data_IF_678644465166
#
_entry.id   IF_678644465166
#
_cell.length_a   1.000
_cell.length_b   1.000
_cell.length_c   1.000
_cell.angle_alpha   90.00
_cell.angle_beta   90.00
_cell.angle_gamma   90.00
#
_symmetry.space_group_name_H-M   'P 1'
#
loop_
_entity.id
_entity.type
_entity.pdbx_description
1 polymer ?
#
# COMPACT_ATOMS: atom_id res chain seq x y z
N UNK A 1 13.08 2.66 -0.66
CA UNK A 1 14.62 2.25 -0.15
C UNK A 1 14.90 2.59 0.95
N UNK A 2 14.86 1.90 2.00
CA UNK A 2 15.72 1.99 3.45
C UNK A 2 16.57 1.19 3.89
N UNK A 3 18.09 1.75 4.16
CA UNK A 3 19.04 1.47 4.67
C UNK A 3 19.11 1.75 6.02
N UNK A 4 20.07 0.32 6.32
CA UNK A 4 19.98 0.26 7.76
C UNK A 4 20.89 0.33 8.46
N UNK A 5 21.43 0.65 9.83
CA UNK A 5 22.74 0.27 10.58
C UNK A 5 22.45 -0.87 11.22
N UNK A 6 23.37 -1.63 10.64
CA UNK A 6 23.84 -3.03 10.11
C UNK A 6 24.40 -3.57 12.02
N UNK A 7 25.23 -2.72 12.61
CA UNK A 7 25.22 -2.84 13.97
C UNK A 7 24.16 -2.68 14.81
N UNK A 8 22.96 -2.07 14.58
CA UNK A 8 21.75 -2.23 14.96
C UNK A 8 20.82 -2.77 15.21
N UNK A 9 20.71 -3.53 14.00
CA UNK A 9 19.89 -4.22 13.34
C UNK A 9 20.22 -5.66 12.88
N UNK A 10 21.02 -6.40 13.17
CA UNK A 10 21.51 -7.84 13.14
C UNK A 10 21.23 -8.69 13.81
N UNK A 11 20.14 -8.35 15.29
CA UNK A 11 19.74 -9.85 15.90
C UNK A 11 18.40 -9.39 15.73
N UNK A 12 17.77 -8.28 14.62
CA UNK A 12 16.18 -7.80 14.65
C UNK A 12 15.42 -8.72 13.63
N UNK A 13 14.20 -8.97 14.14
CA UNK A 13 13.16 -9.40 12.92
C UNK A 13 12.70 -8.34 12.05
N UNK A 14 12.81 -8.54 10.80
CA UNK A 14 12.52 -8.15 9.51
C UNK A 14 10.89 -7.35 9.73
N UNK A 15 10.35 -8.27 10.18
CA UNK A 15 8.79 -7.60 10.27
C UNK A 15 8.44 -6.80 11.06
N UNK A 16 9.40 -6.91 12.37
CA UNK A 16 9.53 -5.56 13.35
C UNK A 16 10.09 -4.51 12.71
N UNK A 17 11.17 -4.54 12.56
CA UNK A 17 11.51 -3.44 12.02
C UNK A 17 11.07 -2.99 11.06
N UNK A 18 9.88 -3.38 9.65
CA UNK A 18 9.07 -2.88 9.08
C UNK A 18 7.96 -2.07 9.70
N UNK A 19 7.41 -2.79 10.68
CA UNK A 19 6.35 -2.62 11.71
C UNK A 19 6.88 -1.47 12.33
N UNK A 20 8.11 -0.94 12.82
CA UNK A 20 8.50 -0.02 13.42
C UNK A 20 8.95 1.16 12.27
N UNK A 21 9.38 0.97 11.36
CA UNK A 21 9.34 2.51 10.04
C UNK A 21 8.13 2.49 9.75
N UNK A 22 7.39 1.90 9.72
CA UNK A 22 5.76 2.01 9.18
C UNK A 22 4.97 3.38 10.09
N UNK A 23 5.16 3.29 11.33
CA UNK A 23 4.83 3.79 12.26
C UNK A 23 5.36 5.30 11.97
N UNK A 24 6.57 5.57 11.70
CA UNK A 24 7.64 6.95 11.22
C UNK A 24 7.03 7.21 10.13
N UNK A 25 6.46 6.43 8.97
CA UNK A 25 6.25 6.65 8.05
C UNK A 25 4.65 7.04 7.58
N UNK A 26 3.95 7.11 8.48
CA UNK A 26 2.33 7.21 9.04
C UNK A 26 2.18 8.46 9.51
N UNK A 27 3.06 8.65 10.09
CA UNK A 27 3.92 10.12 11.12
C UNK A 27 3.79 11.08 10.11
N UNK A 28 4.87 10.41 9.05
CA UNK A 28 5.42 11.31 7.77
C UNK A 28 4.02 12.20 6.98
N UNK A 29 3.27 10.95 6.70
CA UNK A 29 2.01 11.00 5.71
C UNK A 29 1.42 12.18 6.37
N UNK A 30 1.07 12.10 7.10
CA UNK A 30 -0.40 13.25 8.22
C UNK A 30 0.31 14.74 7.54
N UNK A 31 1.42 14.71 7.44
CA UNK A 31 1.92 16.08 6.78
C UNK A 31 2.09 16.17 5.50
N UNK A 32 2.37 15.39 4.61
CA UNK A 32 2.03 15.10 3.48
C UNK A 32 0.87 14.70 2.73
N UNK A 33 0.65 16.00 1.54
CA UNK A 33 -0.40 15.50 0.24
C UNK A 33 -0.54 14.06 0.43
N UNK A 34 -1.84 13.86 0.04
CA UNK A 34 -2.10 12.95 -0.33
C UNK A 34 -1.22 11.91 -1.50
N UNK A 35 -1.06 12.92 -3.13
CA UNK A 35 -0.10 12.17 -3.98
C UNK A 35 0.99 11.86 -3.66
N UNK A 36 1.55 12.06 -2.59
CA UNK A 36 2.68 12.14 -1.92
C UNK A 36 3.46 11.31 -0.60
N UNK A 37 2.32 10.55 -0.31
CA UNK A 37 2.31 9.83 0.96
C UNK A 37 2.96 8.37 0.18
N UNK A 38 3.74 8.09 1.16
CA UNK A 38 4.16 6.78 1.26
C UNK A 38 3.42 5.33 1.24
N UNK A 39 3.36 4.34 0.59
CA UNK A 39 3.04 3.01 0.79
C UNK A 39 3.57 2.36 0.90
N UNK A 40 2.78 1.59 2.16
CA UNK A 40 3.60 0.36 2.91
C UNK A 40 4.87 -1.01 1.86
N UNK A 41 3.14 -0.61 0.84
CA UNK A 41 4.08 -2.08 0.00
C UNK A 41 5.24 -1.83 -0.59
N UNK A 42 5.51 -0.57 -0.86
CA UNK A 42 6.21 0.33 -1.72
C UNK A 42 7.40 0.28 -0.78
N UNK A 43 7.49 0.44 0.41
CA UNK A 43 8.51 0.12 1.07
C UNK A 43 9.92 -0.87 0.98
N UNK A 44 10.83 -0.87 0.90
CA UNK A 44 11.59 -2.07 0.65
C UNK A 44 13.16 -1.57 1.56
N UNK A 45 13.50 -2.78 2.27
CA UNK A 45 14.43 -2.39 2.95
C UNK A 45 16.03 -3.21 2.56
N UNK A 46 17.27 -2.37 2.13
CA UNK A 46 18.09 -2.81 1.59
C UNK A 46 18.69 -4.03 2.03
N UNK A 47 19.38 -4.99 1.84
CA UNK A 47 20.25 -6.58 1.93
C UNK A 47 21.29 -5.48 2.34
N UNK A 48 21.81 -6.06 3.37
CA UNK A 48 23.04 -5.66 4.29
C UNK A 48 24.42 -6.03 3.50
N UNK A 49 24.40 -6.00 2.33
CA UNK A 49 25.54 -5.46 1.04
C UNK A 49 25.34 -4.73 0.16
N UNK A 50 23.87 -3.93 0.25
CA UNK A 50 23.36 -2.98 -0.67
C UNK A 50 23.70 -1.63 0.52
N UNK A 51 23.61 0.00 0.13
CA UNK A 51 24.23 1.15 0.47
C UNK A 51 23.68 1.89 -0.59
N UNK A 52 22.51 2.97 -0.10
CA UNK A 52 22.42 4.58 -0.84
C UNK A 52 23.83 5.46 -1.08
N UNK A 53 23.96 5.60 -1.97
CA UNK A 53 25.19 6.46 -2.83
C UNK A 53 24.79 7.63 -1.81
N UNK A 54 25.88 8.24 -1.22
CA UNK A 54 25.63 9.84 -0.56
C UNK A 54 27.01 10.58 -1.20
N UNK A 55 26.90 12.15 -1.14
CA UNK A 55 27.91 12.57 -1.36
C UNK A 55 28.89 13.01 -0.36
N UNK A 56 30.00 13.34 -0.45
CA UNK A 56 30.85 13.79 0.76
C UNK A 56 30.39 14.39 1.89
N UNK A 57 29.07 14.87 1.74
CA UNK A 57 28.45 15.78 2.76
C UNK A 57 26.73 14.96 3.22
N UNK A 58 26.97 13.52 2.82
CA UNK A 58 25.81 12.85 3.45
C UNK A 58 25.11 13.21 3.13
N UNK A 59 24.43 14.06 1.48
CA UNK A 59 23.05 14.09 0.76
C UNK A 59 23.12 12.90 -0.14
N UNK A 60 21.94 12.03 -0.17
CA UNK A 60 21.52 11.21 -1.14
C UNK A 60 21.79 11.32 -2.42
N UNK A 61 22.56 11.00 -3.27
CA UNK A 61 22.68 11.29 -4.79
C UNK A 61 21.61 10.32 -5.46
N UNK A 62 20.50 10.52 -5.59
CA UNK A 62 19.22 10.43 -6.38
C UNK A 62 19.27 10.02 -7.22
N UNK A 63 20.03 11.16 -8.35
CA UNK A 63 19.93 10.09 -10.26
C UNK A 63 21.26 8.73 -9.72
N UNK A 64 22.16 8.92 -9.21
CA UNK A 64 22.90 7.62 -8.76
C UNK A 64 22.02 6.32 -8.03
N UNK A 65 21.40 6.65 -7.00
CA UNK A 65 20.57 6.14 -6.69
C UNK A 65 19.28 4.83 -7.81
N UNK A 66 18.83 5.47 -8.22
CA UNK A 66 17.64 5.72 -9.27
C UNK A 66 18.33 4.46 -10.13
N UNK A 67 19.12 4.85 -10.88
CA UNK A 67 20.14 4.08 -11.92
C UNK A 67 21.19 2.80 -10.91
N UNK A 68 21.62 2.82 -10.19
CA UNK A 68 22.16 1.32 -9.23
C UNK A 68 20.59 0.43 -9.05
N UNK A 69 19.40 1.55 -8.47
CA UNK A 69 18.84 0.63 -8.18
C UNK A 69 17.28 0.41 -9.33
N UNK A 70 17.42 0.67 -10.44
CA UNK A 70 16.45 0.78 -11.61
C UNK A 70 16.13 -0.53 -11.29
N UNK A 71 16.53 -1.73 -11.71
CA UNK A 71 16.01 -3.02 -11.59
C UNK A 71 14.82 -3.44 -10.27
N UNK A 72 15.34 -3.19 -8.97
CA UNK A 72 14.73 -3.42 -7.88
C UNK A 72 13.60 -2.81 -7.77
N UNK A 73 13.53 -0.77 -7.81
CA UNK A 73 12.74 -0.17 -8.14
C UNK A 73 11.74 -0.99 -9.06
N UNK A 74 11.57 -1.16 -10.27
CA UNK A 74 10.89 -1.89 -11.10
C UNK A 74 10.14 -3.33 -10.47
N UNK A 75 11.20 -3.91 -9.88
CA UNK A 75 10.62 -5.10 -9.28
C UNK A 75 9.76 -4.64 -8.25
N UNK A 76 9.67 -4.19 -7.28
CA UNK A 76 8.64 -3.53 -6.25
C UNK A 76 7.88 -3.28 -6.68
N UNK A 77 7.96 -2.27 -7.82
CA UNK A 77 6.38 -2.16 -8.53
C UNK A 77 5.37 -3.07 -9.28
N UNK A 78 6.48 -3.77 -9.99
CA UNK A 78 6.09 -4.78 -10.79
C UNK A 78 5.25 -6.10 -9.65
N UNK A 79 5.92 -6.23 -8.95
CA UNK A 79 5.14 -6.83 -7.50
C UNK A 79 4.39 -6.59 -6.72
N UNK A 80 3.76 -5.08 -6.55
CA UNK A 80 3.01 -4.42 -6.05
C UNK A 80 1.71 -4.44 -7.04
N UNK A 81 2.01 -4.01 -8.71
CA UNK A 81 1.26 -3.90 -9.29
C UNK A 81 0.28 -5.05 -9.89
N UNK A 82 1.03 -6.51 -9.77
CA UNK A 82 0.72 -7.92 -9.83
C UNK A 82 0.15 -8.91 -8.92
N UNK A 83 0.45 -8.21 -7.69
CA UNK A 83 0.32 -8.95 -6.87
C UNK A 83 -1.10 -9.83 -6.93
N UNK A 84 -0.62 -11.54 -7.61
CA UNK A 84 -1.53 -12.66 -7.56
C UNK A 84 -2.48 -12.33 -7.17
N UNK A 85 -3.93 -12.51 -7.56
CA UNK A 85 -4.92 -12.83 -7.21
C UNK A 85 -5.23 -14.58 -7.13
N UNK A 86 -4.60 -15.40 -5.74
CA UNK A 86 -5.00 -16.93 -5.69
C UNK A 86 -6.47 -17.02 -5.23
N UNK A 87 -7.21 -17.48 -6.10
CA UNK A 87 -8.56 -18.02 -5.61
C UNK A 87 -8.37 -18.94 -4.97
N UNK A 88 -7.81 -20.17 -4.70
CA UNK A 88 -8.00 -20.55 -3.40
C UNK A 88 -7.41 -20.19 -2.23
N UNK A 89 -6.57 -19.31 -2.01
CA UNK A 89 -6.75 -18.03 -0.85
C UNK A 89 -8.50 -17.82 -0.48
N UNK A 90 -9.44 -17.92 -1.28
CA UNK A 90 -10.68 -17.21 -1.20
C UNK A 90 -11.54 -18.25 0.23
N UNK A 91 -10.95 -19.43 -0.14
CA UNK A 91 -11.34 -20.20 1.12
C UNK A 91 -10.91 -20.11 2.75
N UNK A 92 -10.15 -19.58 2.73
CA UNK A 92 -9.32 -19.17 3.87
C UNK A 92 -9.85 -17.81 4.28
N UNK A 93 -10.55 -16.36 3.79
CA UNK A 93 -11.19 -15.70 4.14
C UNK A 93 -12.80 -15.97 4.70
N UNK A 94 -13.72 -16.68 3.47
CA UNK A 94 -14.56 -17.35 4.20
C UNK A 94 -14.64 -17.45 5.65
N UNK A 95 -13.97 -17.84 6.28
CA UNK A 95 -13.34 -18.10 7.92
C UNK A 95 -13.22 -17.36 9.05
N UNK A 96 -13.49 -15.78 8.37
CA UNK A 96 -13.13 -14.85 9.39
C UNK A 96 -14.03 -13.67 8.55
N UNK A 97 -15.23 -13.70 9.75
CA UNK A 97 -16.01 -12.72 10.53
C UNK A 97 -17.38 -12.16 9.58
N UNK A 98 -18.02 -11.71 10.38
CA UNK A 98 -19.28 -11.58 10.39
C UNK A 98 -19.30 -9.79 9.76
N UNK A 99 -18.89 -9.81 8.33
CA UNK A 99 -19.04 -8.95 7.49
C UNK A 99 -20.51 -8.61 7.17
N UNK A 100 -20.88 -7.15 7.48
CA UNK A 100 -22.70 -6.79 7.01
C UNK A 100 -21.97 -5.46 5.94
N UNK A 101 -22.95 -5.66 5.08
CA UNK A 101 -23.12 -4.53 3.98
C UNK A 101 -22.72 -3.14 4.72
N UNK A 102 -23.01 -2.93 5.86
CA UNK A 102 -23.28 -1.73 7.02
C UNK A 102 -21.26 -1.81 7.08
N UNK A 103 -20.78 -2.76 7.50
CA UNK A 103 -19.46 -2.73 8.08
C UNK A 103 -18.93 -2.75 6.98
N UNK A 104 -18.57 -3.35 6.08
CA UNK A 104 -18.06 -2.94 4.72
C UNK A 104 -18.25 -1.65 4.19
N UNK A 105 -19.57 -1.35 3.85
CA UNK A 105 -19.18 0.31 3.70
C UNK A 105 -18.40 1.44 4.38
N UNK A 106 -18.28 0.95 5.48
CA UNK A 106 -17.81 2.08 6.70
C UNK A 106 -16.26 1.38 6.22
N UNK A 107 -16.04 0.04 6.37
CA UNK A 107 -14.54 -0.28 6.39
C UNK A 107 -14.03 0.67 5.25
N UNK A 108 -14.60 0.38 4.07
CA UNK A 108 -14.32 1.52 2.43
C UNK A 108 -14.36 2.88 2.80
N UNK A 109 -14.74 3.23 3.57
CA UNK A 109 -15.46 4.94 4.01
C UNK A 109 -13.85 5.35 4.55
N UNK A 110 -13.62 4.46 5.47
CA UNK A 110 -12.19 4.71 6.28
C UNK A 110 -11.12 4.40 5.95
N UNK A 111 -11.13 3.86 4.82
CA UNK A 111 -9.61 3.30 4.10
C UNK A 111 -9.36 4.29 2.81
N UNK A 112 -10.60 4.93 2.46
CA UNK A 112 -10.40 5.80 0.92
C UNK A 112 -10.24 7.27 1.86
N UNK A 113 -10.66 7.13 2.88
CA UNK A 113 -10.05 8.26 3.72
C UNK A 113 -8.98 8.48 4.02
N UNK A 114 -8.15 8.11 4.61
CA UNK A 114 -6.91 7.66 5.03
C UNK A 114 -6.25 7.73 3.67
N UNK A 115 -6.60 7.52 2.54
CA UNK A 115 -5.92 7.58 1.07
C UNK A 115 -5.99 9.31 0.68
N UNK A 116 -7.44 9.83 0.42
CA UNK A 116 -7.95 10.93 0.21
C UNK A 116 -8.22 12.45 1.22
N UNK A 117 -7.80 13.09 0.69
CA UNK A 117 -7.64 14.34 1.73
C UNK A 117 -9.46 15.01 1.77
N UNK A 118 -10.04 14.26 0.89
CA UNK A 118 -11.67 14.55 1.16
C UNK A 118 -12.93 13.74 1.94
N UNK A 119 -13.70 13.96 2.32
CA UNK A 119 -14.78 13.42 2.44
C UNK A 119 -15.20 12.66 1.09
N UNK A 120 -15.94 11.70 0.85
CA UNK A 120 -16.59 10.78 -0.34
C UNK A 120 -17.74 10.23 0.08
N UNK A 121 -18.72 10.37 -0.87
CA UNK A 121 -20.36 10.36 -1.22
C UNK A 121 -20.14 8.99 -1.68
N UNK A 122 -20.46 8.12 -0.93
CA UNK A 122 -20.59 6.83 -1.22
C UNK A 122 -21.45 6.02 -2.76
N UNK A 123 -21.98 7.06 -3.00
CA UNK A 123 -22.63 6.68 -4.53
C UNK A 123 -22.00 7.21 -5.64
N UNK A 124 -20.77 8.14 -5.69
CA UNK A 124 -19.82 8.65 -6.84
C UNK A 124 -19.01 8.27 -6.87
N UNK A 125 -18.65 8.19 -8.09
CA UNK A 125 -17.16 7.29 -8.41
C UNK A 125 -16.13 7.58 -7.97
N UNK A 126 -15.35 7.27 -7.47
CA UNK A 126 -14.19 7.25 -6.34
C UNK A 126 -13.26 8.26 -7.44
N UNK A 127 -12.94 7.67 -8.59
CA UNK A 127 -12.37 8.80 -9.62
C UNK A 127 -12.85 10.27 -9.75
N UNK A 128 -13.62 10.33 -9.79
CA UNK A 128 -14.04 11.91 -9.24
C UNK A 128 -13.62 12.50 -8.07
N UNK A 129 -13.04 11.69 -7.68
CA UNK A 129 -12.19 12.34 -6.14
C UNK A 129 -10.90 12.46 -6.36
N UNK A 130 -10.41 12.48 -7.59
CA UNK A 130 -9.30 12.26 -7.68
C UNK A 130 -8.29 11.08 -7.27
N UNK A 131 -8.64 9.62 -7.42
CA UNK A 131 -8.01 8.69 -6.87
C UNK A 131 -7.48 7.82 -8.19
N UNK A 132 -6.07 7.94 -7.88
CA UNK A 132 -5.33 7.20 -9.34
C UNK A 132 -5.14 5.94 -9.31
N UNK A 133 -3.95 5.16 -10.11
CA UNK A 133 -4.37 3.92 -10.61
C UNK A 133 -3.62 3.37 -9.54
N UNK A 134 -2.52 3.55 -8.62
CA UNK A 134 -1.37 3.67 -7.48
C UNK A 134 -2.58 3.00 -6.29
N UNK A 135 -3.21 4.10 -6.43
CA UNK A 135 -4.34 4.30 -5.15
C UNK A 135 -5.36 3.23 -5.49
N UNK A 136 -5.65 2.43 -6.55
CA UNK A 136 -6.55 1.83 -6.84
C UNK A 136 -5.95 0.13 -6.42
N UNK A 137 -5.29 0.27 -6.70
CA UNK A 137 -3.85 -1.21 -6.57
C UNK A 137 -3.26 -1.55 -4.81
N UNK A 138 -3.60 -0.10 -4.59
CA UNK A 138 -3.38 -0.14 -3.07
C UNK A 138 -4.66 -0.48 -1.81
N UNK A 139 -5.83 0.07 -2.54
CA UNK A 139 -7.05 -0.15 -1.56
C UNK A 139 -7.17 -1.77 -2.11
N UNK A 140 -7.08 -1.93 -3.25
CA UNK A 140 -7.44 -3.36 -3.65
C UNK A 140 -7.07 -4.56 -2.57
N UNK A 141 -5.76 -3.94 -2.50
CA UNK A 141 -4.61 -4.95 -1.73
C UNK A 141 -5.30 -4.66 -0.41
N UNK A 142 -5.45 -3.87 0.37
CA UNK A 142 -5.91 -3.67 1.37
C UNK A 142 -7.39 -4.38 1.52
N UNK A 143 -8.08 -4.35 0.95
CA UNK A 143 -9.60 -5.19 0.51
C UNK A 143 -9.18 -6.61 0.73
N UNK A 144 -8.16 -7.06 -0.25
CA UNK A 144 -7.77 -8.46 -0.27
C UNK A 144 -7.24 -8.99 1.15
N UNK A 145 -6.44 -8.00 1.68
CA UNK A 145 -5.67 -8.65 3.01
C UNK A 145 -6.80 -8.66 4.60
N UNK A 146 -8.24 -7.69 4.32
CA UNK A 146 -8.77 -7.52 5.45
C UNK A 146 -10.14 -8.70 5.39
N UNK A 147 -11.00 -8.31 3.96
CA UNK A 147 -12.06 -8.96 3.80
C UNK A 147 -11.71 -10.73 2.62
N UNK A 148 -11.74 -10.18 1.60
CA UNK A 148 -11.49 -11.53 0.58
C UNK A 148 -10.58 -10.72 -0.42
N UNK A 149 -10.22 -11.75 -1.36
CA UNK A 149 -9.55 -11.72 -2.71
C UNK A 149 -10.78 -11.24 -3.74
N UNK A 150 -10.29 -10.55 -4.92
CA UNK A 150 -10.80 -9.60 -5.39
C UNK A 150 -10.36 -9.49 -6.63
N UNK A 151 -10.88 -9.60 -8.06
CA UNK A 151 -10.13 -9.11 -9.08
C UNK A 151 -9.31 -8.18 -9.37
N UNK A 152 -8.32 -7.88 -10.11
CA UNK A 152 -7.67 -6.86 -10.62
C UNK A 152 -8.49 -5.55 -10.91
N UNK A 153 -9.73 -5.62 -11.89
CA UNK A 153 -10.54 -5.29 -12.34
C UNK A 153 -11.29 -4.42 -11.56
N UNK A 154 -11.51 -4.64 -10.15
CA UNK A 154 -13.13 -5.12 -9.57
C UNK A 154 -13.46 -3.43 -9.01
N UNK A 155 -12.43 -2.58 -8.83
CA UNK A 155 -12.63 -1.68 -8.29
C UNK A 155 -12.75 -0.49 -9.19
N UNK A 156 -12.73 -1.40 -10.69
CA UNK A 156 -12.82 0.24 -11.82
C UNK A 156 -14.55 -0.56 -12.50
N UNK A 157 -14.26 -1.73 -12.15
CA UNK A 157 -16.29 -1.92 -12.47
C UNK A 157 -16.86 -1.57 -11.86
N UNK A 158 -16.46 -1.37 -10.55
CA UNK A 158 -17.82 -0.90 -9.62
C UNK A 158 -17.39 0.18 -8.59
N UNK A 159 -16.97 1.20 -9.25
CA UNK A 159 -16.01 2.49 -9.25
C UNK A 159 -16.67 3.48 -7.50
N UNK A 160 -18.07 3.22 -7.08
CA UNK A 160 -18.49 3.53 -6.04
C UNK A 160 -18.16 2.89 -4.44
N UNK A 161 -18.15 3.34 -3.50
CA UNK A 161 -18.15 2.40 -2.45
C UNK A 161 -19.54 1.83 -2.18
N UNK A 162 -21.04 2.12 -2.99
CA UNK A 162 -21.93 1.57 -2.31
C UNK A 162 -22.25 0.06 -3.20
N UNK A 163 -21.50 0.28 -4.44
CA UNK A 163 -21.31 -1.19 -5.73
C UNK A 163 -20.24 -2.03 -5.08
N UNK A 164 -19.35 -1.67 -4.59
CA UNK A 164 -18.27 -2.08 -4.26
C UNK A 164 -18.47 -3.07 -2.69
N UNK A 165 -19.39 -2.29 -1.58
CA UNK A 165 -20.04 -2.75 -0.66
C UNK A 165 -21.31 -4.37 -0.54
N UNK A 166 -22.02 -3.98 -2.16
CA UNK A 166 -23.28 -4.56 -2.84
C UNK A 166 -22.64 -5.84 -3.29
N UNK A 167 -21.41 -5.87 -3.83
CA UNK A 167 -20.49 -7.21 -4.59
C UNK A 167 -19.43 -7.55 -3.50
N UNK A 168 -19.42 -6.92 -2.37
CA UNK A 168 -18.50 -7.47 -1.19
C UNK A 168 -19.19 -8.26 -0.01
N UNK A 169 -20.40 -8.10 -0.52
CA UNK A 169 -21.25 -9.09 0.81
C UNK A 169 -21.87 -9.71 0.31
#
# INVERSE_FOLDING_TARGET
LIELDKDKTKDLNEKKILDEIWKYVEQANKDAPSHSRLIKQLIHILSNDQSLPVTHKGNLQRQKINQLYSNLISQIYDEFLNEQYNEQQQEKFIQRSNWTKESIENYLKEKFQGILDQTIDVSKSVFDFGVNSLQIVELRNLICEDICQIPKNFLYENSSIDQMSEKLF
#
